data_IF_451268137240
#
_entry.id   IF_451268137240
#
_cell.length_a   1.000
_cell.length_b   1.000
_cell.length_c   1.000
_cell.angle_alpha   90.00
_cell.angle_beta   90.00
_cell.angle_gamma   90.00
#
_symmetry.space_group_name_H-M   'P 1'
#
loop_
_entity.id
_entity.type
_entity.pdbx_description
1 polymer ?
#
# COMPACT_ATOMS: atom_id res chain seq x y z
N UNK A 1 -25.56 -4.09 -4.60
CA UNK A 1 -24.82 -3.26 -4.60
C UNK A 1 -23.67 -3.55 -3.39
N UNK A 2 -22.27 -3.45 -4.45
CA UNK A 2 -21.06 -3.60 -4.20
C UNK A 2 -20.37 -2.74 -3.13
N UNK A 3 -19.52 -3.50 -2.30
CA UNK A 3 -19.02 -2.88 -0.88
C UNK A 3 -18.47 -1.43 -1.90
N UNK A 4 -17.85 -1.77 -2.69
CA UNK A 4 -17.31 -0.51 -3.68
C UNK A 4 -17.99 0.81 -3.61
N UNK A 5 -19.21 0.72 -3.12
CA UNK A 5 -20.58 2.01 -3.33
C UNK A 5 -21.03 2.62 -1.73
N UNK A 6 -19.87 1.81 -0.83
CA UNK A 6 -20.38 2.17 0.69
C UNK A 6 -19.18 3.15 1.10
N UNK A 7 -17.97 3.30 0.24
CA UNK A 7 -16.75 4.04 0.83
C UNK A 7 -16.44 5.16 0.27
N UNK A 8 -17.05 6.37 1.14
CA UNK A 8 -16.92 7.54 1.17
C UNK A 8 -15.42 7.91 1.47
N UNK A 9 -15.31 9.51 1.28
CA UNK A 9 -14.18 10.00 1.43
C UNK A 9 -13.54 9.72 2.73
N UNK A 10 -14.01 10.15 3.08
CA UNK A 10 -13.98 9.89 4.81
C UNK A 10 -13.13 8.37 5.32
N UNK A 11 -13.72 7.52 4.80
CA UNK A 11 -12.81 5.89 4.75
C UNK A 11 -11.51 5.90 4.29
N UNK A 12 -11.48 6.80 2.81
CA UNK A 12 -10.25 6.54 2.50
C UNK A 12 -9.21 7.45 3.33
N UNK A 13 -9.92 8.60 3.82
CA UNK A 13 -8.35 9.36 4.33
C UNK A 13 -8.38 8.49 5.40
N UNK A 14 -9.26 7.75 6.19
CA UNK A 14 -8.61 6.92 7.02
C UNK A 14 -7.63 5.58 6.89
N UNK A 15 -7.82 5.41 5.67
CA UNK A 15 -6.97 4.31 5.19
C UNK A 15 -5.35 5.21 5.05
N UNK A 16 -5.12 6.29 4.66
CA UNK A 16 -4.34 7.14 4.47
C UNK A 16 -3.20 7.57 6.10
N UNK A 17 -4.57 7.18 6.80
CA UNK A 17 -3.82 8.03 7.79
C UNK A 17 -3.05 6.74 8.63
N UNK A 18 -3.72 5.32 8.33
CA UNK A 18 -3.61 3.64 8.92
C UNK A 18 -2.53 3.57 8.21
N UNK A 19 -2.03 4.08 6.72
CA UNK A 19 -1.17 3.77 6.25
C UNK A 19 -0.25 5.00 6.34
N UNK A 20 -0.29 5.82 6.79
CA UNK A 20 0.88 7.04 7.44
C UNK A 20 1.16 6.40 8.43
N UNK A 21 0.50 6.37 9.59
CA UNK A 21 1.07 5.51 10.66
C UNK A 21 1.55 4.36 10.79
N UNK A 22 1.49 3.54 9.96
CA UNK A 22 2.47 2.17 9.33
C UNK A 22 3.78 2.62 8.67
N UNK A 23 3.73 3.79 7.98
CA UNK A 23 4.78 3.90 7.24
C UNK A 23 6.02 4.88 8.41
N UNK A 24 5.17 5.25 9.19
CA UNK A 24 6.39 6.14 10.01
C UNK A 24 7.26 5.18 10.80
N UNK A 25 6.94 3.85 11.32
CA UNK A 25 7.48 2.78 11.80
C UNK A 25 8.13 2.19 11.17
N UNK A 26 7.49 1.88 9.36
CA UNK A 26 8.91 0.96 8.88
C UNK A 26 9.56 2.32 8.42
N UNK A 27 9.92 3.96 7.81
CA UNK A 27 11.03 4.29 8.05
C UNK A 27 11.37 4.55 9.26
N UNK A 28 11.54 4.30 10.18
CA UNK A 28 12.26 3.90 11.68
C UNK A 28 13.29 2.64 11.58
N UNK A 29 12.31 2.02 10.82
CA UNK A 29 13.53 0.28 11.22
C UNK A 29 14.16 0.66 9.73
N UNK A 30 13.77 0.45 8.65
CA UNK A 30 14.73 1.29 7.80
C UNK A 30 15.84 1.91 8.00
N UNK A 31 15.35 3.05 8.46
CA UNK A 31 16.60 4.28 9.10
C UNK A 31 17.38 3.75 9.17
N UNK A 32 17.40 2.80 10.53
CA UNK A 32 18.43 2.02 11.26
C UNK A 32 18.80 0.91 10.39
N UNK A 33 18.64 -0.11 10.14
CA UNK A 33 18.75 -0.89 8.87
C UNK A 33 19.94 -0.69 7.87
N UNK A 34 19.52 0.56 7.46
CA UNK A 34 20.13 1.37 6.08
C UNK A 34 21.70 2.54 6.88
N UNK A 35 22.09 2.76 7.76
CA UNK A 35 22.32 3.74 8.81
C UNK A 35 22.28 4.76 7.78
N UNK A 36 20.78 5.70 7.10
CA UNK A 36 20.65 6.40 6.45
C UNK A 36 19.24 6.75 6.50
N UNK A 37 19.04 8.19 6.57
CA UNK A 37 17.64 9.18 7.34
C UNK A 37 16.59 8.52 6.04
N UNK A 38 15.19 7.42 6.67
CA UNK A 38 14.22 7.65 5.77
C UNK A 38 12.82 8.19 5.80
N UNK A 39 12.36 8.82 5.31
CA UNK A 39 11.24 8.96 5.59
C UNK A 39 10.28 8.63 4.31
N UNK A 40 9.24 8.10 4.58
CA UNK A 40 8.33 7.47 4.01
C UNK A 40 6.73 8.27 4.03
N UNK A 41 5.83 8.35 3.48
CA UNK A 41 4.45 9.05 3.37
C UNK A 41 3.47 8.41 2.59
N UNK A 42 2.15 8.46 2.51
CA UNK A 42 1.23 7.70 2.04
C UNK A 42 0.43 8.95 1.56
N UNK A 43 0.77 8.97 0.23
CA UNK A 43 -0.02 10.17 -0.57
C UNK A 43 -1.92 10.37 -0.75
N UNK A 44 -1.85 9.23 -1.20
CA UNK A 44 -3.70 9.01 -1.48
C UNK A 44 -3.64 7.37 -1.46
N UNK A 45 -5.21 6.91 -0.80
CA UNK A 45 -5.92 5.88 -0.76
C UNK A 45 -6.65 5.72 -1.84
N UNK A 46 -7.09 4.59 -2.83
CA UNK A 46 -7.73 4.32 -3.49
C UNK A 46 -8.23 2.84 -3.42
N UNK A 47 -9.77 2.50 -3.75
CA UNK A 47 -10.09 1.37 -3.93
C UNK A 47 -10.10 1.02 -5.28
N UNK A 48 -9.56 -0.20 -5.27
CA UNK A 48 -9.44 -0.15 -7.31
C UNK A 48 -9.74 -2.04 -6.67
N UNK A 49 -10.70 -2.48 -8.26
CA UNK A 49 -10.40 -3.91 -8.53
C UNK A 49 -8.93 -4.35 -9.10
N UNK A 50 -8.37 -5.35 -8.10
CA UNK A 50 -7.44 -6.35 -8.60
C UNK A 50 -6.80 -6.26 -9.63
N UNK A 51 -7.85 -6.86 -11.13
CA UNK A 51 -7.26 -6.93 -12.42
C UNK A 51 -7.06 -5.29 -12.89
N UNK A 52 -7.16 -4.40 -12.26
CA UNK A 52 -6.67 -2.99 -12.82
C UNK A 52 -5.39 -2.73 -12.01
N UNK A 53 -4.92 -3.24 -11.29
CA UNK A 53 -3.29 -3.02 -10.54
C UNK A 53 -2.64 -2.68 -11.67
N UNK A 54 -1.66 -3.81 -12.99
CA UNK A 54 -1.21 -3.18 -13.67
C UNK A 54 -0.98 -2.16 -14.37
N UNK A 55 -2.81 -1.57 -14.82
CA UNK A 55 -2.95 -0.08 -15.05
C UNK A 55 -3.11 0.75 -14.43
N UNK A 56 -2.11 0.60 -13.22
CA UNK A 56 -1.70 1.87 -12.52
C UNK A 56 -0.04 2.56 -12.88
N UNK A 57 0.55 1.50 -13.63
CA UNK A 57 2.13 1.33 -14.29
C UNK A 57 2.17 2.01 -15.55
N UNK A 58 2.63 2.34 -15.81
CA UNK A 58 3.23 3.48 -16.81
C UNK A 58 3.40 2.16 -18.17
N UNK A 59 3.94 1.02 -17.83
CA UNK A 59 4.16 0.12 -18.68
C UNK A 59 3.86 -1.61 -18.09
N UNK A 60 2.58 -1.81 -18.39
CA UNK A 60 2.17 -2.99 -17.65
C UNK A 60 2.67 -4.07 -17.86
N UNK A 61 3.50 -4.55 -18.45
CA UNK A 61 4.69 -5.49 -18.51
C UNK A 61 6.16 -5.40 -18.18
N UNK A 62 6.66 -3.92 -17.21
CA UNK A 62 7.55 -4.02 -16.78
C UNK A 62 7.51 -4.55 -15.12
N UNK A 63 9.04 -5.01 -15.54
CA UNK A 63 9.75 -6.21 -14.65
C UNK A 63 10.03 -5.45 -13.40
N UNK A 64 8.93 -6.01 -12.35
CA UNK A 64 9.05 -4.72 -10.74
C UNK A 64 9.59 -5.92 -10.00
N UNK A 65 10.47 -5.52 -8.66
CA UNK A 65 10.26 -6.05 -7.48
C UNK A 65 8.74 -6.00 -6.89
N UNK A 66 8.15 -7.27 -6.42
CA UNK A 66 7.16 -7.88 -5.73
C UNK A 66 7.48 -8.38 -4.45
N UNK A 67 6.54 -8.15 -3.39
CA UNK A 67 7.05 -8.56 -1.83
C UNK A 67 5.45 -8.52 -1.76
N UNK A 68 4.71 -10.01 -1.62
CA UNK A 68 3.70 -10.26 -0.73
C UNK A 68 3.34 -11.29 0.33
N UNK A 69 3.05 -10.39 1.55
CA UNK A 69 2.93 -10.74 2.54
C UNK A 69 1.12 -11.51 3.05
N UNK A 70 1.07 -12.76 3.77
CA UNK A 70 -0.11 -13.07 4.06
C UNK A 70 -0.41 -12.56 5.47
N UNK A 71 -2.19 -12.26 5.61
CA UNK A 71 -2.73 -11.65 6.51
C UNK A 71 -3.46 -12.76 6.91
N UNK A 72 -3.54 -13.20 8.35
CA UNK A 72 -4.44 -14.08 8.61
C UNK A 72 -4.78 -13.52 9.96
N UNK A 73 -6.06 -14.32 10.74
CA UNK A 73 -7.04 -13.92 11.50
C UNK A 73 -8.30 -12.87 11.21
N UNK A 74 -8.23 -11.83 12.16
CA UNK A 74 -10.24 -10.94 11.94
C UNK A 74 -9.79 -10.46 10.86
N UNK A 75 -8.84 -10.10 9.96
CA UNK A 75 -9.32 -9.99 8.58
C UNK A 75 -7.84 -11.35 7.77
N UNK A 76 -8.68 -12.42 7.03
CA UNK A 76 -8.06 -12.76 5.67
C UNK A 76 -7.91 -11.61 4.20
N UNK A 77 -6.44 -12.13 4.25
CA UNK A 77 -5.63 -11.14 3.06
C UNK A 77 -4.74 -10.89 2.71
N UNK A 78 -3.88 -10.31 1.48
CA UNK A 78 -2.45 -10.11 1.30
C UNK A 78 -2.32 -8.71 1.51
N UNK A 79 -1.34 -8.32 2.03
CA UNK A 79 -0.10 -6.98 1.70
C UNK A 79 0.42 -7.10 0.42
N UNK A 80 0.76 -6.60 -0.62
CA UNK A 80 1.55 -6.58 -1.64
C UNK A 80 2.19 -5.11 -1.82
N UNK A 81 3.17 -5.27 -2.03
CA UNK A 81 4.53 -4.18 -1.83
C UNK A 81 4.99 -4.41 -3.36
N UNK A 82 4.99 -3.33 -4.20
CA UNK A 82 5.57 -3.20 -5.41
C UNK A 82 6.25 -1.96 -5.48
N UNK A 83 7.71 -2.43 -6.20
CA UNK A 83 8.86 -1.54 -6.21
C UNK A 83 9.08 -1.47 -7.91
N UNK A 84 9.21 -0.09 -8.51
CA UNK A 84 10.01 -0.30 -10.18
C UNK A 84 11.07 0.04 -9.44
N UNK A 85 12.29 -0.52 -10.69
CA UNK A 85 13.53 -0.61 -10.45
C UNK A 85 14.34 0.62 -10.69
#
# INVERSE_FOLDING_TARGET
>A
MGIFEKLGPQHLDLFKEIGNIGAGNTATSLSMMMNAKVEISVPSAKVIPIAKIPMLFEDPEEIVAGVRMGIEGDVEGYLLFVIDS
#
